data_IF_430183189346
#
_entry.id   IF_430183189346
#
_cell.length_a   1.000
_cell.length_b   1.000
_cell.length_c   1.000
_cell.angle_alpha   90.00
_cell.angle_beta   90.00
_cell.angle_gamma   90.00
#
_symmetry.space_group_name_H-M   'P 1'
#
loop_
_entity.id
_entity.type
_entity.pdbx_description
1 polymer ?
#
# COMPACT_ATOMS: atom_id res chain seq x y z
N UNK A 1 4.63 -9.91 -24.73
CA UNK A 1 3.84 -8.96 -24.84
C UNK A 1 3.15 -9.15 -23.89
N UNK A 2 3.12 -7.74 -23.29
CA UNK A 2 2.27 -7.99 -21.85
C UNK A 2 1.36 -6.34 -21.99
N UNK A 3 -0.27 -6.33 -21.64
CA UNK A 3 -0.94 -5.84 -21.46
C UNK A 3 -1.08 -5.44 -19.91
N UNK A 4 -0.76 -4.80 -19.33
CA UNK A 4 -1.33 -4.34 -17.65
C UNK A 4 -3.16 -4.21 -17.83
N UNK A 5 -3.31 -5.00 -16.95
CA UNK A 5 -4.69 -4.71 -16.52
C UNK A 5 -5.19 -3.41 -16.62
N UNK A 6 -5.78 -2.87 -17.06
CA UNK A 6 -6.57 -1.50 -17.77
C UNK A 6 -7.37 -1.07 -16.33
N UNK A 7 -6.83 -0.59 -15.37
CA UNK A 7 -7.84 0.52 -14.82
C UNK A 7 -7.99 1.83 -15.73
N UNK A 8 -9.68 1.87 -16.24
CA UNK A 8 -10.05 2.68 -17.72
C UNK A 8 -9.26 4.24 -17.33
N UNK A 9 -8.50 4.09 -18.64
CA UNK A 9 -7.90 5.47 -18.62
C UNK A 9 -8.49 6.35 -19.13
N UNK A 10 -9.59 7.22 -18.51
CA UNK A 10 -10.31 7.76 -19.02
C UNK A 10 -9.68 9.50 -18.40
N UNK A 11 -9.07 10.16 -19.04
CA UNK A 11 -8.43 11.75 -18.93
C UNK A 11 -9.99 12.53 -18.73
N UNK A 12 -10.80 11.79 -19.62
CA UNK A 12 -11.69 12.63 -19.75
C UNK A 12 -13.48 12.59 -18.80
N UNK A 13 -13.36 11.63 -18.08
CA UNK A 13 -14.62 11.37 -17.38
C UNK A 13 -14.35 10.92 -15.69
N UNK A 14 -14.05 12.08 -14.85
CA UNK A 14 -14.00 11.24 -13.81
C UNK A 14 -14.94 11.41 -12.62
N UNK A 15 -15.98 10.62 -12.89
CA UNK A 15 -16.53 10.23 -11.80
C UNK A 15 -15.61 9.33 -10.93
N UNK A 16 -16.27 9.98 -9.67
CA UNK A 16 -15.37 9.76 -8.45
C UNK A 16 -15.73 8.35 -7.88
N UNK A 17 -15.17 7.35 -7.96
CA UNK A 17 -15.32 5.95 -7.44
C UNK A 17 -14.62 5.33 -6.38
N UNK A 18 -14.84 4.21 -5.48
CA UNK A 18 -14.37 3.33 -4.44
C UNK A 18 -12.89 3.13 -4.78
N UNK A 19 -12.43 3.08 -6.09
CA UNK A 19 -11.56 2.31 -6.38
C UNK A 19 -10.01 2.85 -6.97
N UNK A 20 -9.70 4.40 -7.27
CA UNK A 20 -8.87 4.66 -7.32
C UNK A 20 -9.10 6.54 -7.10
N UNK A 21 -10.09 6.98 -7.25
CA UNK A 21 -10.67 8.37 -6.73
C UNK A 21 -10.05 9.19 -6.07
N UNK A 22 -9.74 8.75 -4.99
CA UNK A 22 -9.43 9.44 -3.41
C UNK A 22 -8.24 10.11 -3.69
N UNK A 23 -8.48 11.54 -3.50
CA UNK A 23 -7.33 12.64 -3.57
C UNK A 23 -7.13 13.20 -2.13
N UNK A 24 -5.89 12.75 -1.26
CA UNK A 24 -5.42 12.99 0.25
C UNK A 24 -3.38 14.14 -0.53
N UNK A 25 -3.65 14.14 0.92
CA UNK A 25 -2.49 14.77 1.40
C UNK A 25 -1.52 13.58 1.86
N UNK A 26 -0.42 13.79 1.83
CA UNK A 26 0.51 12.95 3.23
C UNK A 26 0.42 13.25 4.12
N UNK A 27 0.10 14.37 4.67
CA UNK A 27 -0.13 14.63 6.51
C UNK A 27 -1.89 13.85 6.73
N UNK A 28 -2.95 13.82 5.90
CA UNK A 28 -3.95 13.02 6.29
C UNK A 28 -4.48 11.85 5.54
N UNK A 29 -2.81 11.37 4.41
CA UNK A 29 -2.76 9.85 4.49
C UNK A 29 -1.82 9.19 5.63
N UNK A 30 -0.91 10.04 6.70
CA UNK A 30 -0.71 9.78 7.55
C UNK A 30 -1.44 9.47 8.53
N UNK A 31 -2.46 10.28 9.20
CA UNK A 31 -3.51 9.97 10.27
C UNK A 31 -3.86 8.95 9.70
N UNK A 32 -4.09 8.59 9.13
CA UNK A 32 -4.96 6.90 8.20
C UNK A 32 -4.21 5.96 8.60
N UNK A 33 -2.50 6.18 8.54
CA UNK A 33 -1.97 4.67 8.54
C UNK A 33 -1.58 4.77 10.00
N UNK A 34 -1.44 5.89 11.02
CA UNK A 34 -1.58 6.00 12.04
C UNK A 34 -2.89 5.36 13.11
N UNK A 35 -3.79 5.47 12.51
CA UNK A 35 -5.27 4.98 13.10
C UNK A 35 -5.60 3.68 12.50
N UNK A 36 -4.97 3.18 11.40
CA UNK A 36 -5.21 1.82 11.22
C UNK A 36 -4.20 0.91 12.20
N UNK A 37 -2.91 1.39 12.38
CA UNK A 37 -2.11 0.73 13.44
C UNK A 37 -2.77 1.21 14.86
N UNK A 38 -3.38 1.70 15.11
CA UNK A 38 -3.79 1.95 16.71
C UNK A 38 -4.67 0.65 16.31
N UNK A 39 -5.91 0.67 15.41
CA UNK A 39 -7.17 -0.15 15.82
C UNK A 39 -6.44 -1.59 15.51
N UNK A 40 -5.50 -2.07 14.60
CA UNK A 40 -5.11 -3.20 14.24
C UNK A 40 -4.61 -3.74 15.91
N UNK A 41 -3.82 -3.31 16.24
CA UNK A 41 -2.87 -3.50 17.72
C UNK A 41 -3.79 -3.76 18.97
N UNK A 42 -5.25 -2.60 18.76
CA UNK A 42 -6.07 -2.83 20.10
C UNK A 42 -6.90 -3.71 19.51
N UNK A 43 -6.85 -4.56 18.71
CA UNK A 43 -7.33 -6.03 17.97
C UNK A 43 -9.11 -5.73 17.61
N UNK A 44 -9.24 -4.70 17.07
CA UNK A 44 -10.52 -4.41 16.35
C UNK A 44 -10.79 -5.56 15.32
N UNK A 45 -12.01 -6.05 15.51
CA UNK A 45 -11.89 -7.15 14.50
C UNK A 45 -12.10 -6.83 13.05
N UNK A 46 -12.35 -5.51 13.07
CA UNK A 46 -13.37 -5.38 11.72
C UNK A 46 -11.74 -4.80 10.68
N UNK A 47 -10.73 -4.17 11.83
CA UNK A 47 -9.74 -3.45 10.88
C UNK A 47 -8.43 -4.75 10.57
N UNK A 48 -8.60 -5.56 11.68
CA UNK A 48 -8.01 -6.90 11.36
C UNK A 48 -8.24 -7.58 10.31
N UNK A 49 -9.24 -7.81 9.96
CA UNK A 49 -9.97 -8.66 8.66
C UNK A 49 -9.74 -7.86 7.71
N UNK A 50 -9.10 -6.78 7.58
CA UNK A 50 -8.01 -5.95 6.47
C UNK A 50 -7.04 -6.21 6.21
N UNK A 51 -5.68 -6.85 7.31
CA UNK A 51 -5.06 -7.57 7.25
C UNK A 51 -4.84 -9.03 7.23
N UNK A 52 -6.21 -9.87 7.16
CA UNK A 52 -6.13 -11.06 7.40
C UNK A 52 -6.34 -11.72 5.68
N UNK A 53 -4.96 -12.98 5.83
CA UNK A 53 -4.94 -13.54 4.17
C UNK A 53 -6.50 -13.97 4.00
N UNK A 54 -6.77 -13.14 2.75
CA UNK A 54 -8.21 -13.53 1.94
C UNK A 54 -7.59 -14.59 0.59
N UNK A 55 -6.45 -14.17 0.08
CA UNK A 55 -5.69 -14.64 -1.36
C UNK A 55 -4.38 -14.80 -1.34
N UNK A 56 -3.69 -16.58 -0.82
CA UNK A 56 -2.37 -16.30 -1.36
C UNK A 56 -1.77 -16.13 -2.72
N UNK A 57 -0.56 -15.39 -2.77
CA UNK A 57 0.21 -15.57 -3.87
C UNK A 57 1.20 -16.44 -4.21
N UNK A 58 1.97 -16.19 -3.30
CA UNK A 58 3.22 -17.13 -2.77
C UNK A 58 3.43 -17.75 -1.45
N UNK A 59 4.59 -17.71 -1.26
CA UNK A 59 5.29 -18.09 0.83
C UNK A 59 4.98 -16.67 0.76
N UNK A 60 5.87 -16.05 0.57
CA UNK A 60 6.30 -14.66 0.89
C UNK A 60 4.71 -13.71 1.10
N UNK A 61 3.91 -13.79 -0.02
CA UNK A 61 3.35 -12.33 -0.44
C UNK A 61 2.02 -13.53 -0.55
N UNK A 62 0.90 -12.60 0.32
CA UNK A 62 -0.72 -12.65 0.19
C UNK A 62 -1.00 -11.02 -0.18
N UNK A 63 -2.91 -11.56 0.05
CA UNK A 63 -3.34 -10.36 -0.07
C UNK A 63 -4.75 -10.72 1.06
N UNK A 64 -4.77 -9.85 2.18
CA UNK A 64 -6.26 -9.27 2.48
C UNK A 64 -7.51 -8.61 1.54
N UNK A 65 -8.50 -7.92 2.55
CA UNK A 65 -9.26 -6.94 1.92
C UNK A 65 -8.66 -5.56 1.19
N UNK A 66 -7.88 -5.21 0.26
CA UNK A 66 -6.88 -4.50 -0.74
C UNK A 66 -5.61 -4.22 -0.06
N UNK A 67 -5.52 -5.48 1.14
CA UNK A 67 -4.27 -4.84 1.82
C UNK A 67 -2.84 -6.46 1.68
N UNK A 68 -1.81 -5.71 0.73
CA UNK A 68 -0.84 -6.54 0.14
C UNK A 68 -0.40 -7.06 1.81
N UNK A 69 -0.09 -8.14 1.93
CA UNK A 69 0.57 -8.81 3.11
C UNK A 69 1.95 -9.71 3.04
N UNK A 70 3.00 -9.09 2.91
CA UNK A 70 4.57 -9.36 2.99
C UNK A 70 5.17 -10.09 4.39
N UNK A 71 5.49 -11.26 4.32
CA UNK A 71 6.53 -11.33 5.34
C UNK A 71 7.97 -12.11 5.08
N UNK A 72 9.00 -10.69 5.31
CA UNK A 72 10.45 -11.19 5.05
C UNK A 72 11.50 -11.34 6.21
N UNK A 73 11.93 -12.54 6.31
CA UNK A 73 12.83 -12.90 7.80
C UNK A 73 12.24 -12.53 9.16
N UNK A 74 10.82 -13.11 8.58
CA UNK A 74 9.90 -13.28 9.92
C UNK A 74 9.06 -12.04 10.64
N UNK A 75 10.01 -10.65 9.45
CA UNK A 75 8.99 -9.34 9.98
C UNK A 75 7.78 -9.18 8.94
N UNK A 76 6.83 -8.72 9.52
CA UNK A 76 5.30 -9.29 8.73
C UNK A 76 5.28 -6.99 8.37
N UNK A 77 5.14 -7.21 6.78
CA UNK A 77 4.61 -5.78 6.32
C UNK A 77 3.74 -5.51 5.87
N UNK A 78 2.37 -4.56 5.54
CA UNK A 78 1.41 -4.74 5.37
C UNK A 78 1.31 -3.14 4.64
N UNK A 79 0.72 -3.37 2.67
CA UNK A 79 0.97 -1.97 2.14
C UNK A 79 -0.01 -1.75 1.16
N UNK A 80 -0.01 -0.75 0.28
CA UNK A 80 -0.89 -0.81 -0.69
C UNK A 80 -0.13 0.55 -1.92
N UNK A 81 0.17 0.01 -2.97
CA UNK A 81 0.43 0.84 -4.01
C UNK A 81 -0.45 1.10 -4.84
N UNK A 82 -0.98 2.80 -4.98
CA UNK A 82 -1.49 3.60 -6.14
C UNK A 82 -1.03 4.13 -7.38
N UNK A 83 -1.91 3.99 -8.71
CA UNK A 83 -1.26 4.41 -9.73
C UNK A 83 -2.50 4.74 -10.37
N UNK A 84 -1.86 6.39 -11.07
CA UNK A 84 -2.76 6.90 -11.82
C UNK A 84 -1.86 8.09 -12.45
N UNK A 85 -3.03 8.17 -13.85
CA UNK A 85 -1.59 8.67 -14.42
C UNK A 85 -0.40 10.09 -14.48
N UNK A 86 0.68 9.88 -14.09
CA UNK A 86 0.54 10.92 -13.70
C UNK A 86 1.37 11.00 -11.85
N UNK A 87 0.78 9.78 -11.61
CA UNK A 87 0.87 9.88 -9.94
C UNK A 87 1.56 8.28 -9.47
N UNK A 88 2.08 8.74 -8.52
CA UNK A 88 2.07 7.22 -7.90
C UNK A 88 2.16 7.60 -6.38
N UNK A 89 1.77 6.30 -5.49
CA UNK A 89 1.75 6.34 -4.18
C UNK A 89 2.07 4.80 -3.61
N UNK A 90 2.54 4.95 -2.75
CA UNK A 90 2.85 3.50 -1.72
C UNK A 90 2.51 4.19 0.23
N UNK A 91 2.41 3.17 0.59
CA UNK A 91 2.33 3.03 2.28
C UNK A 91 2.40 1.81 2.64
N UNK A 92 3.40 1.21 3.78
CA UNK A 92 3.60 0.16 4.30
C UNK A 92 3.68 0.77 5.61
N UNK A 93 3.18 -0.41 6.68
CA UNK A 93 2.55 -0.53 7.88
C UNK A 93 3.53 -1.80 8.38
N UNK A 94 4.25 -1.83 9.68
CA UNK A 94 5.24 -2.26 10.65
C UNK A 94 4.39 -2.52 11.34
N UNK A 95 3.73 -3.76 11.90
CA UNK A 95 2.80 -3.62 13.12
C UNK A 95 3.42 -3.85 14.50
N UNK A 96 4.72 -4.42 13.86
CA UNK A 96 5.46 -5.25 15.02
C UNK A 96 6.46 -4.26 15.51
N UNK A 97 6.79 -3.38 14.69
CA UNK A 97 7.78 -2.51 15.38
C UNK A 97 7.29 -0.70 15.23
N UNK A 98 5.53 -0.89 15.20
CA UNK A 98 4.70 0.40 15.42
C UNK A 98 5.82 1.21 14.54
N UNK A 99 5.93 1.33 13.37
CA UNK A 99 6.52 2.29 12.31
C UNK A 99 5.47 2.24 10.91
N UNK A 100 5.40 2.85 10.37
CA UNK A 100 4.88 3.44 9.52
C UNK A 100 5.30 4.30 8.30
N UNK A 101 4.69 4.71 6.68
CA UNK A 101 5.50 5.51 6.00
C UNK A 101 4.58 5.05 4.63
N UNK A 102 4.39 6.90 4.51
CA UNK A 102 3.45 6.97 3.26
C UNK A 102 4.32 7.89 2.66
N UNK A 103 4.62 7.62 1.03
CA UNK A 103 5.15 9.05 0.10
C UNK A 103 3.87 8.93 -1.04
N UNK A 104 3.62 10.10 -1.29
CA UNK A 104 2.86 10.52 -2.64
C UNK A 104 3.97 11.06 -3.80
N UNK A 105 3.98 10.76 -5.06
CA UNK A 105 4.60 11.37 -5.85
C UNK A 105 3.68 11.74 -6.76
N UNK A 106 3.94 13.02 -7.75
CA UNK A 106 3.78 13.11 -9.26
C UNK A 106 4.90 12.88 -10.20
N UNK A 107 5.27 11.94 -10.38
CA UNK A 107 5.80 10.97 -11.17
C UNK A 107 5.26 10.00 -11.52
N UNK A 108 5.11 9.44 -12.97
CA UNK A 108 4.36 8.29 -13.39
C UNK A 108 4.94 7.02 -13.31
N UNK A 109 6.69 7.31 -13.07
CA UNK A 109 7.88 6.25 -13.09
C UNK A 109 8.11 6.41 -11.40
N UNK A 110 7.14 6.96 -10.49
CA UNK A 110 7.81 6.74 -9.30
C UNK A 110 7.85 6.06 -8.16
N UNK A 111 7.67 4.05 -8.54
CA UNK A 111 7.63 3.25 -7.44
C UNK A 111 8.56 3.22 -7.03
N UNK A 112 9.92 3.30 -7.61
CA UNK A 112 10.88 3.06 -7.14
C UNK A 112 11.43 4.15 -6.18
N UNK A 113 11.14 5.06 -6.72
CA UNK A 113 11.43 6.32 -5.50
C UNK A 113 10.41 6.32 -3.96
N UNK A 114 9.08 6.23 -4.36
CA UNK A 114 8.58 5.54 -3.05
C UNK A 114 8.95 4.62 -2.08
N UNK A 115 9.55 3.06 -2.94
CA UNK A 115 10.01 2.30 -2.15
C UNK A 115 11.32 2.77 -1.58
N UNK A 116 12.21 3.15 -2.38
CA UNK A 116 13.85 3.72 -1.79
C UNK A 116 13.24 4.52 -0.18
N UNK A 117 12.56 5.62 -0.82
CA UNK A 117 12.05 6.21 0.31
C UNK A 117 11.73 6.11 1.73
N UNK A 118 10.91 5.04 1.58
CA UNK A 118 10.51 3.91 2.28
C UNK A 118 11.35 3.20 3.62
N UNK A 119 11.81 2.53 2.53
CA UNK A 119 12.74 1.56 2.96
C UNK A 119 14.28 2.49 3.87
N UNK A 120 14.74 3.50 2.99
CA UNK A 120 15.07 4.47 3.87
C UNK A 120 14.85 4.88 5.23
N UNK A 121 13.99 5.39 5.36
CA UNK A 121 13.12 6.15 6.60
C UNK A 121 12.96 5.23 7.40
N UNK A 122 12.40 4.08 6.90
CA UNK A 122 12.09 3.07 8.22
C UNK A 122 13.49 2.27 8.92
N UNK A 123 14.54 2.20 7.88
CA UNK A 123 15.90 1.39 7.66
C UNK A 123 15.16 0.02 7.71
N UNK A 124 14.26 -1.05 6.25
CA UNK A 124 14.02 -2.00 6.15
C UNK A 124 13.86 -2.12 4.91
N UNK A 125 14.06 -3.27 4.16
CA UNK A 125 14.41 -4.14 2.57
C UNK A 125 12.58 -4.35 2.85
N UNK A 126 11.31 -3.74 2.38
CA UNK A 126 10.28 -4.14 2.20
C UNK A 126 10.30 -4.20 0.22
N UNK A 127 9.67 -5.10 -0.29
CA UNK A 127 10.04 -4.62 -1.92
C UNK A 127 8.31 -4.32 -2.43
N UNK A 128 7.18 -4.77 -1.45
CA UNK A 128 5.77 -3.96 -1.95
C UNK A 128 5.59 -4.04 -2.94
N UNK A 129 5.81 -5.51 -3.75
CA UNK A 129 5.63 -5.62 -5.28
C UNK A 129 4.60 -7.17 -5.61
N UNK A 130 3.82 -7.09 -6.33
CA UNK A 130 2.93 -8.03 -6.91
C UNK A 130 4.25 -9.07 -7.62
N UNK A 131 4.46 -10.25 -7.84
CA UNK A 131 5.43 -10.96 -8.76
C UNK A 131 4.96 -10.88 -10.25
N UNK A 132 5.29 -10.76 -11.03
CA UNK A 132 4.37 -11.05 -12.16
C UNK A 132 4.69 -12.14 -12.98
#
# INVERSE_FOLDING_TARGET
MHQPIAVTNDFYTKTANCAYSLKSTAKDMALFCDELMKCYNNSNSKVRELFSESMRINDSLSWGNGIGIETHNGTRVYWHSGFNFGFQSLFALYPDTQKYAIVLTNNEQGFSLCTHKINEYLSLTGVYEIPR
#
